data_IF_256028369187
#
_entry.id   IF_256028369187
#
_cell.length_a   1.000
_cell.length_b   1.000
_cell.length_c   1.000
_cell.angle_alpha   90.00
_cell.angle_beta   90.00
_cell.angle_gamma   90.00
#
_symmetry.space_group_name_H-M   'P 1'
#
loop_
_entity.id
_entity.type
_entity.pdbx_description
1 polymer ?
#
# COMPACT_ATOMS: atom_id res chain seq x y z
N UNK A 1 -1.54 -13.20 -0.82
CA UNK A 1 -2.13 -11.71 -0.67
C UNK A 1 -1.33 -10.88 -1.11
N UNK A 2 -1.76 -9.84 -2.11
CA UNK A 2 -1.51 -8.37 -2.29
C UNK A 2 -1.14 -7.09 -1.90
N UNK A 3 -0.69 -6.50 -2.21
CA UNK A 3 -0.68 -5.19 -1.79
C UNK A 3 -1.86 -4.20 -1.29
N UNK A 4 -2.00 -4.41 -2.61
CA UNK A 4 -3.95 -3.42 -2.32
C UNK A 4 -4.96 -4.45 -1.79
N UNK A 5 -5.05 -5.57 -1.76
CA UNK A 5 -5.49 -6.04 -0.46
C UNK A 5 -5.41 -6.11 0.91
N UNK A 6 -4.12 -5.97 1.40
CA UNK A 6 -3.50 -5.59 2.79
C UNK A 6 -3.88 -4.39 2.72
N UNK A 7 -4.07 -3.27 2.15
CA UNK A 7 -4.21 -2.10 2.23
C UNK A 7 -6.09 -1.24 2.62
N UNK A 8 -6.05 -2.54 1.71
CA UNK A 8 -7.80 -2.45 1.70
C UNK A 8 -8.31 -3.11 2.89
N UNK A 9 -7.64 -3.83 3.46
CA UNK A 9 -8.48 -4.28 4.84
C UNK A 9 -7.75 -3.30 6.03
N UNK A 10 -6.89 -2.70 5.44
CA UNK A 10 -6.71 -1.60 6.93
C UNK A 10 -7.04 -0.17 6.26
N UNK A 11 -7.91 0.04 5.62
CA UNK A 11 -8.79 0.99 5.39
C UNK A 11 -8.07 2.05 4.31
N UNK A 12 -7.06 1.50 3.70
CA UNK A 12 -5.85 2.48 2.81
C UNK A 12 -6.65 2.94 0.92
N UNK A 13 -7.29 1.25 0.96
CA UNK A 13 -7.45 0.99 -0.74
C UNK A 13 -9.07 0.72 -0.81
N UNK A 14 -10.29 1.43 -0.98
CA UNK A 14 -11.17 0.73 -1.69
C UNK A 14 -11.61 0.83 -3.26
N UNK A 15 -10.83 0.64 -3.96
CA UNK A 15 -10.31 0.47 -5.51
C UNK A 15 -10.85 -1.28 -5.66
N UNK A 16 -11.16 -1.71 -6.74
CA UNK A 16 -10.91 -3.33 -7.25
C UNK A 16 -9.01 -3.68 -6.63
N UNK A 17 -9.06 -5.02 -6.05
CA UNK A 17 -8.01 -5.19 -6.56
C UNK A 17 -7.73 -5.90 -7.72
N UNK A 18 -6.84 -4.86 -8.75
CA UNK A 18 -6.81 -5.34 -9.64
C UNK A 18 -5.15 -5.97 -10.49
N UNK A 19 -4.42 -5.75 -9.17
CA UNK A 19 -3.15 -5.84 -8.92
C UNK A 19 -2.36 -5.23 -9.67
N UNK A 20 -2.75 -4.37 -10.68
CA UNK A 20 -2.46 -3.10 -10.78
C UNK A 20 -2.45 -1.95 -10.20
N UNK A 21 -0.87 -1.14 -10.71
CA UNK A 21 -0.48 0.07 -9.68
C UNK A 21 -0.82 1.16 -10.52
N UNK A 22 -2.07 1.71 -10.30
CA UNK A 22 -2.70 3.31 -10.47
C UNK A 22 -2.18 4.05 -9.61
N UNK A 23 -2.87 5.20 -10.30
CA UNK A 23 -3.02 6.67 -9.41
C UNK A 23 -3.22 6.35 -8.14
N UNK A 24 -4.34 5.09 -7.68
CA UNK A 24 -5.34 5.16 -6.31
C UNK A 24 -4.12 4.78 -5.80
N UNK A 25 -3.64 3.31 -6.40
CA UNK A 25 -3.14 2.29 -5.34
C UNK A 25 -1.63 3.20 -4.84
N UNK A 26 -1.07 4.23 -5.89
CA UNK A 26 0.14 5.15 -5.00
C UNK A 26 -0.47 5.89 -4.01
N UNK A 27 -1.61 6.23 -4.34
CA UNK A 27 -2.60 7.15 -2.87
C UNK A 27 -2.38 6.28 -1.60
N UNK A 28 -2.91 5.51 -1.95
CA UNK A 28 -2.94 4.52 -0.86
C UNK A 28 -1.68 3.75 0.09
N UNK A 29 -0.80 3.79 -0.76
CA UNK A 29 0.69 3.59 -0.80
C UNK A 29 1.22 4.91 0.07
N UNK A 30 1.08 5.90 -0.35
CA UNK A 30 1.43 7.07 0.50
C UNK A 30 0.98 7.55 1.87
N UNK A 31 -0.19 7.06 1.92
CA UNK A 31 -0.86 7.34 3.08
C UNK A 31 -0.69 6.17 4.36
N UNK A 32 -0.15 5.51 3.67
CA UNK A 32 -0.02 4.43 5.00
C UNK A 32 1.56 4.50 5.41
N UNK A 33 2.01 4.57 4.34
CA UNK A 33 3.77 4.94 4.30
C UNK A 33 3.92 5.84 5.41
N UNK A 34 3.35 7.60 5.12
CA UNK A 34 2.77 8.54 6.19
C UNK A 34 2.09 7.91 7.53
N UNK A 35 1.49 7.66 8.09
CA UNK A 35 1.05 7.19 8.72
C UNK A 35 1.82 5.96 9.66
N UNK A 36 2.35 5.06 8.83
CA UNK A 36 3.51 4.53 9.62
C UNK A 36 4.83 4.88 9.78
N UNK A 37 4.64 6.03 9.23
CA UNK A 37 6.33 6.78 9.53
C UNK A 37 7.20 6.04 8.28
N UNK A 38 7.47 5.67 7.57
CA UNK A 38 8.02 5.47 6.39
C UNK A 38 8.00 6.58 5.61
N UNK A 39 9.26 6.33 4.66
CA UNK A 39 9.52 7.14 3.39
C UNK A 39 8.63 6.80 2.61
N UNK A 40 7.92 8.26 2.28
CA UNK A 40 6.73 8.41 1.39
C UNK A 40 6.57 8.42 -0.31
N UNK A 41 7.01 7.13 -0.76
CA UNK A 41 7.64 7.06 -1.90
C UNK A 41 6.07 6.67 -2.72
N UNK A 42 4.92 6.02 -2.69
CA UNK A 42 3.96 6.01 -3.05
C UNK A 42 4.12 4.50 -4.00
N UNK A 43 5.08 4.18 -3.89
CA UNK A 43 5.09 2.75 -4.53
C UNK A 43 5.30 1.44 -4.10
N UNK A 44 5.62 0.39 -4.11
CA UNK A 44 5.98 -1.01 -3.44
C UNK A 44 7.23 -0.77 -3.76
N UNK A 45 7.61 -0.78 -1.91
CA UNK A 45 9.47 -1.13 -1.85
C UNK A 45 9.68 -1.67 -0.74
N UNK A 46 10.44 -2.23 -0.44
CA UNK A 46 10.93 -3.32 0.70
C UNK A 46 10.54 -2.93 1.82
N UNK A 47 10.32 -1.58 2.66
CA UNK A 47 9.50 -1.03 3.88
C UNK A 47 8.59 -1.23 4.02
N UNK A 48 7.77 -0.89 2.88
CA UNK A 48 6.54 -0.69 2.78
C UNK A 48 6.24 -2.54 3.03
N UNK A 49 6.20 -3.46 1.87
CA UNK A 49 5.68 -4.50 2.30
C UNK A 49 6.13 -5.51 3.38
N UNK A 50 7.63 -4.84 4.19
CA UNK A 50 7.77 -5.39 5.41
C UNK A 50 7.04 -5.35 6.80
N UNK A 51 6.73 -3.72 6.79
CA UNK A 51 5.63 -3.24 7.56
C UNK A 51 4.01 -3.64 7.06
N UNK A 52 3.87 -4.04 5.76
CA UNK A 52 2.61 -5.24 5.57
C UNK A 52 2.31 -6.55 5.60
N UNK A 53 3.76 -6.79 6.08
CA UNK A 53 3.75 -8.53 6.75
C UNK A 53 3.69 -9.27 5.48
N UNK A 54 4.20 -8.92 4.01
CA UNK A 54 4.05 -9.57 2.98
C UNK A 54 5.74 -10.42 2.41
N UNK A 55 6.68 -10.28 3.10
CA UNK A 55 7.87 -10.39 3.50
C UNK A 55 8.32 -11.39 4.40
#
# INVERSE_FOLDING_TARGET
>A
MNVQHALKELGYYSGDVTGSLGPTSRQALSAYQRDYGLEITGAIDEPTVQALGLI
#
